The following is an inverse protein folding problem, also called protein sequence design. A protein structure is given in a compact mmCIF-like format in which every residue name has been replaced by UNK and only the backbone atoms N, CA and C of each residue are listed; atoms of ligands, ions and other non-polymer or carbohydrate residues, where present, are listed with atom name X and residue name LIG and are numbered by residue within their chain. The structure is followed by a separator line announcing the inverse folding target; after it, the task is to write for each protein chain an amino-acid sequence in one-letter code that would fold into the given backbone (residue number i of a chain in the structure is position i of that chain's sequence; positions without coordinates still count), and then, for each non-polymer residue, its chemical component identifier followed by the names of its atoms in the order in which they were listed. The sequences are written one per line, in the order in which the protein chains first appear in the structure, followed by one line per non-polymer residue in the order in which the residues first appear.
data_IF_377152146523
#
_entry.id   IF_377152146523
#
_cell.length_a   1.000
_cell.length_b   1.000
_cell.length_c   1.000
_cell.angle_alpha   90.00
_cell.angle_beta   90.00
_cell.angle_gamma   90.00
#
_symmetry.space_group_name_H-M   'P 1'
#
loop_
_entity.id
_entity.type
_entity.pdbx_description
1 polymer ?
#
# COMPACT_ATOMS: atom_id res chain seq x y z
N UNK A 1 21.22 -10.12 -9.70
CA UNK A 1 20.56 -9.70 -8.84
C UNK A 1 19.16 -9.26 -8.97
N UNK A 2 18.03 -9.93 -8.27
CA UNK A 2 16.79 -9.50 -8.62
C UNK A 2 16.50 -7.94 -7.91
N UNK A 3 16.25 -7.18 -9.26
CA UNK A 3 15.99 -5.78 -8.49
C UNK A 3 14.44 -6.18 -8.33
N UNK A 4 14.39 -5.34 -7.21
CA UNK A 4 12.79 -4.97 -6.77
C UNK A 4 12.50 -4.15 -7.12
N UNK A 5 12.34 -3.89 -8.74
CA UNK A 5 11.59 -3.01 -9.84
C UNK A 5 9.96 -2.80 -9.84
N UNK A 6 9.46 -2.50 -8.54
CA UNK A 6 8.36 -2.12 -8.73
C UNK A 6 7.93 -0.45 -8.64
N UNK A 7 8.57 0.30 -8.53
CA UNK A 7 8.01 1.55 -8.42
C UNK A 7 7.30 1.87 -6.72
N UNK A 8 7.53 1.12 -6.41
CA UNK A 8 6.88 1.03 -4.76
C UNK A 8 8.28 0.82 -3.86
N UNK A 9 7.95 1.18 -3.02
CA UNK A 9 9.06 1.44 -1.70
C UNK A 9 8.65 -0.67 -1.17
N UNK A 10 10.61 -0.93 -1.25
CA UNK A 10 10.85 -2.10 -0.89
C UNK A 10 10.03 -2.37 0.68
N UNK A 11 10.02 -2.93 1.07
CA UNK A 11 9.49 -3.62 2.91
C UNK A 11 10.92 -2.80 3.79
N UNK A 12 12.19 -2.96 3.58
CA UNK A 12 13.23 -2.18 4.37
C UNK A 12 13.03 -0.71 4.09
N UNK A 13 12.53 -0.10 2.91
CA UNK A 13 12.32 1.09 2.73
C UNK A 13 11.04 1.87 3.08
N UNK A 14 10.14 0.83 3.57
CA UNK A 14 8.52 1.32 4.47
C UNK A 14 8.93 1.19 5.51
N UNK A 15 9.95 0.03 6.14
CA UNK A 15 9.96 0.47 7.97
C UNK A 15 10.90 1.17 8.30
N UNK A 16 11.81 1.55 7.27
CA UNK A 16 11.99 2.81 7.34
C UNK A 16 11.70 4.35 7.27
N UNK A 17 10.43 4.20 6.37
CA UNK A 17 9.71 5.79 6.25
C UNK A 17 8.69 6.04 7.54
N UNK A 18 8.11 4.24 8.32
CA UNK A 18 7.69 4.62 9.35
C UNK A 18 8.21 4.70 10.47
N UNK A 19 9.05 4.31 10.97
CA UNK A 19 10.45 4.53 11.55
C UNK A 19 10.76 5.71 11.78
N UNK A 20 11.42 6.16 10.49
CA UNK A 20 11.48 7.56 10.32
C UNK A 20 10.33 8.99 10.66
N UNK A 21 9.19 8.72 10.35
CA UNK A 21 8.00 9.23 10.37
C UNK A 21 7.30 9.60 12.37
N UNK A 22 7.75 8.31 12.63
CA UNK A 22 7.39 8.00 13.96
C UNK A 22 8.53 8.58 14.74
N UNK A 23 9.87 9.11 14.29
CA UNK A 23 10.49 9.35 15.25
C UNK A 23 10.79 11.37 14.93
N UNK A 24 10.70 11.92 13.69
CA UNK A 24 9.72 13.28 13.18
C UNK A 24 9.15 13.43 14.00
N UNK A 25 7.99 12.82 14.31
CA UNK A 25 6.59 13.61 14.54
C UNK A 25 6.44 13.60 16.03
N UNK A 26 7.93 12.51 16.71
CA UNK A 26 8.01 12.82 18.17
C UNK A 26 8.44 14.23 18.98
N UNK A 27 9.48 14.81 17.38
CA UNK A 27 10.55 16.11 17.77
C UNK A 27 9.59 17.07 18.17
N UNK A 28 9.54 18.03 19.05
CA UNK A 28 9.28 19.34 19.68
C UNK A 28 8.50 20.24 18.30
N UNK A 29 10.08 20.03 17.78
CA UNK A 29 9.81 21.46 16.57
C UNK A 29 8.96 20.95 15.28
N UNK A 30 8.48 19.74 14.97
CA UNK A 30 8.02 19.16 14.15
C UNK A 30 6.60 19.45 14.13
N UNK A 31 6.22 18.78 15.89
CA UNK A 31 4.71 19.06 16.71
C UNK A 31 4.56 20.49 16.54
N UNK A 32 5.47 21.53 16.91
CA UNK A 32 4.88 22.82 16.72
C UNK A 32 4.78 23.35 14.92
N UNK A 33 5.55 22.39 14.32
CA UNK A 33 5.08 23.20 12.85
C UNK A 33 3.69 22.30 12.31
N UNK A 34 3.55 21.56 12.79
CA UNK A 34 1.81 20.46 12.62
C UNK A 34 1.08 21.44 13.31
N UNK A 35 1.80 22.06 14.71
CA UNK A 35 0.22 22.50 15.25
C UNK A 35 -0.13 24.41 14.75
N UNK A 36 1.44 24.75 14.92
CA UNK A 36 1.20 26.26 13.73
C UNK A 36 0.85 25.77 12.30
N UNK A 37 0.87 25.11 11.78
CA UNK A 37 -0.06 24.76 10.16
C UNK A 37 -1.66 24.62 10.51
N UNK A 38 -1.92 23.54 11.21
CA UNK A 38 -3.35 23.41 11.71
C UNK A 38 -3.98 24.67 12.53
N UNK A 39 -3.61 25.83 13.39
CA UNK A 39 -3.85 26.51 13.64
C UNK A 39 -4.03 27.73 12.40
N UNK A 40 -3.33 27.41 11.59
CA UNK A 40 -3.63 28.42 10.19
C UNK A 40 -4.39 27.55 8.81
N UNK A 41 -5.36 26.96 9.95
CA UNK A 41 -6.31 26.15 9.07
C UNK A 41 -6.09 25.33 7.81
N UNK A 42 -4.57 24.86 7.75
CA UNK A 42 -4.13 23.57 6.77
C UNK A 42 -4.79 22.03 7.42
N UNK A 43 -5.21 21.49 6.14
CA UNK A 43 -5.68 19.94 6.51
C UNK A 43 -3.82 19.62 7.59
N UNK A 44 -4.48 19.19 8.56
CA UNK A 44 -3.15 18.22 9.57
C UNK A 44 -2.86 17.28 8.58
N UNK A 45 -3.69 16.54 7.38
CA UNK A 45 -3.11 15.75 6.34
C UNK A 45 -2.17 16.05 5.13
N UNK A 46 -2.40 17.70 5.04
CA UNK A 46 -1.48 17.96 3.81
C UNK A 46 0.24 18.37 4.85
N UNK A 47 -0.16 18.74 6.11
CA UNK A 47 1.65 18.92 6.78
C UNK A 47 2.11 17.31 7.37
N UNK A 48 1.20 16.02 7.38
CA UNK A 48 2.22 15.26 7.49
C UNK A 48 2.12 14.40 6.26
N UNK A 49 1.57 14.84 5.06
CA UNK A 49 2.49 14.20 3.57
C UNK A 49 3.10 15.35 3.20
N UNK A 50 3.77 16.48 3.45
CA UNK A 50 4.96 16.79 3.50
C UNK A 50 6.07 16.38 4.46
N UNK A 51 6.02 15.75 5.36
CA UNK A 51 6.89 15.00 6.19
C UNK A 51 6.90 13.57 5.68
N UNK A 52 6.06 13.12 4.96
CA UNK A 52 6.60 12.03 3.87
C UNK A 52 7.00 12.33 3.04
N UNK A 53 6.95 13.30 1.91
CA UNK A 53 7.56 13.67 0.97
C UNK A 53 8.99 13.77 1.09
N UNK A 54 9.39 14.61 2.45
CA UNK A 54 10.31 14.99 2.84
C UNK A 54 11.18 13.69 3.62
N UNK A 55 10.75 12.11 3.42
CA UNK A 55 11.54 11.29 4.50
C UNK A 55 11.61 10.75 2.84
N UNK A 56 10.47 10.71 1.80
CA UNK A 56 11.18 10.01 0.66
C UNK A 56 12.42 10.73 0.03
N UNK A 57 12.52 12.04 -0.46
CA UNK A 57 13.75 12.60 -0.74
C UNK A 57 15.00 11.76 0.07
N UNK A 58 15.03 11.96 0.93
CA UNK A 58 15.70 11.39 2.33
C UNK A 58 16.02 9.68 2.04
N UNK A 59 15.32 9.21 1.46
CA UNK A 59 15.36 7.91 0.97
C UNK A 59 15.83 7.84 -0.39
N UNK A 60 15.89 8.74 -1.56
CA UNK A 60 16.18 8.92 -2.84
C UNK A 60 15.39 8.11 -3.65
N UNK A 61 13.90 7.82 -3.13
CA UNK A 61 12.52 7.26 -4.24
C UNK A 61 12.26 8.33 -5.32
N UNK A 62 12.94 9.68 -5.16
CA UNK A 62 12.70 10.37 -6.31
C UNK A 62 13.86 9.87 -7.63
N UNK A 63 15.45 9.87 -7.22
CA UNK A 63 16.31 9.51 -8.19
C UNK A 63 15.84 7.63 -8.55
N UNK A 64 15.05 6.68 -7.47
CA UNK A 64 14.91 5.84 -8.14
C UNK A 64 14.06 5.74 -8.99
N UNK A 65 12.84 6.58 -9.19
CA UNK A 65 12.00 6.57 -10.34
C UNK A 65 12.48 6.94 -11.15
N UNK A 66 13.07 8.56 -11.08
CA UNK A 66 13.95 9.11 -12.12
C UNK A 66 14.98 7.89 -13.27
N UNK A 67 15.83 7.67 -12.25
CA UNK A 67 16.78 5.98 -12.71
C UNK A 67 15.85 5.08 -13.79
N UNK A 68 14.84 4.81 -13.24
CA UNK A 68 13.79 3.65 -13.77
C UNK A 68 13.02 4.18 -15.38
N UNK A 69 12.61 5.51 -15.14
CA UNK A 69 12.43 6.31 -16.10
C UNK A 69 13.18 6.29 -17.01
N UNK A 70 14.87 6.18 -16.92
CA UNK A 70 15.70 6.82 -17.80
C UNK A 70 16.43 5.54 -18.31
N UNK A 71 15.93 4.20 -18.03
CA UNK A 71 16.52 2.76 -17.70
C UNK A 71 14.86 2.33 -19.11
N UNK A 72 13.45 2.82 -19.02
CA UNK A 72 12.40 1.96 -19.24
C UNK A 72 12.59 2.83 -20.69
N UNK A 73 12.75 4.31 -20.28
CA UNK A 73 12.12 5.55 -21.84
C UNK A 73 11.00 5.51 -21.50
N UNK A 74 10.45 7.03 -21.67
CA UNK A 74 8.98 7.70 -21.60
C UNK A 74 7.79 6.66 -21.82
N UNK A 75 7.96 5.93 -23.05
CA UNK A 75 6.78 5.42 -23.52
C UNK A 75 6.51 4.04 -22.63
N UNK A 76 7.47 3.22 -22.30
CA UNK A 76 7.73 2.20 -21.26
C UNK A 76 7.21 2.47 -19.80
N UNK A 77 7.47 3.55 -18.99
CA UNK A 77 7.73 4.20 -17.97
C UNK A 77 6.32 4.81 -17.94
N UNK A 78 5.63 5.54 -18.71
CA UNK A 78 4.28 5.84 -18.46
C UNK A 78 3.41 5.19 -18.75
N UNK A 79 3.72 3.35 -19.62
CA UNK A 79 2.84 2.25 -19.80
C UNK A 79 2.68 1.43 -18.09
N UNK A 80 4.37 1.40 -17.66
CA UNK A 80 4.83 0.71 -16.15
C UNK A 80 3.28 1.64 -15.10
N UNK A 81 3.57 2.77 -15.34
CA UNK A 81 3.01 3.85 -14.14
C UNK A 81 1.60 3.78 -14.43
N UNK A 82 0.71 3.75 -15.39
CA UNK A 82 -0.42 3.53 -15.83
C UNK A 82 -1.10 2.14 -15.48
N UNK A 83 -0.23 0.85 -15.69
CA UNK A 83 -0.94 -0.32 -14.66
C UNK A 83 -0.52 -0.61 -13.22
N UNK A 84 0.48 0.58 -12.48
CA UNK A 84 0.50 0.85 -11.48
C UNK A 84 -0.88 1.28 -10.43
N UNK A 85 -0.86 2.43 -11.19
CA UNK A 85 -2.25 3.01 -11.36
C UNK A 85 -3.43 2.72 -11.03
N UNK A 86 -3.66 1.43 -11.99
CA UNK A 86 -4.60 0.58 -12.23
C UNK A 86 -4.93 -0.12 -11.15
N UNK A 87 -3.78 -1.09 -10.60
CA UNK A 87 -3.68 -1.84 -9.75
C UNK A 87 -4.12 -1.33 -8.14
N UNK A 88 -3.58 0.14 -8.50
CA UNK A 88 -3.83 0.89 -6.94
C UNK A 88 -5.43 0.74 -6.47
N UNK A 89 -5.97 1.64 -8.18
CA UNK A 89 -7.37 1.55 -8.22
C UNK A 89 -8.49 0.38 -8.04
N UNK A 90 -7.59 -0.54 -8.46
CA UNK A 90 -8.43 -2.18 -8.30
C UNK A 90 -8.46 -2.63 -6.82
N UNK A 91 -7.09 -2.28 -6.16
CA UNK A 91 -6.90 -2.68 -4.64
C UNK A 91 -8.08 -1.86 -3.72
N UNK A 92 -8.27 -0.50 -4.27
CA UNK A 92 -9.07 0.62 -3.65
C UNK A 92 -10.75 -0.06 -3.69
N UNK A 93 -11.24 -0.67 -4.49
CA UNK A 93 -12.42 -0.57 -5.38
C UNK A 93 -12.60 -2.31 -4.32
N UNK A 94 -11.43 -3.50 -4.18
CA UNK A 94 -11.54 -4.36 -3.20
C UNK A 94 -12.01 -4.27 -1.81
N UNK A 95 -11.41 -2.99 -1.68
CA UNK A 95 -11.18 -2.41 -0.10
C UNK A 95 -12.84 -2.22 0.03
N UNK A 96 -12.84 -1.33 -0.51
CA UNK A 96 -14.79 -0.56 -0.55
C UNK A 96 -15.52 -1.65 -0.78
N UNK A 97 -15.42 -2.88 -1.25
CA UNK A 97 -16.15 -3.87 -1.65
C UNK A 97 -15.89 -4.62 -0.47
N UNK A 98 -15.21 -5.03 0.55
CA UNK A 98 -14.85 -5.78 1.94
C UNK A 98 -15.20 -5.32 3.24
N UNK A 99 -15.33 -3.86 2.92
CA UNK A 99 -16.01 -3.63 3.80
C UNK A 99 -17.77 -3.74 4.21
N UNK A 100 -18.13 -3.99 3.13
CA UNK A 100 -19.32 -4.73 3.35
C UNK A 100 -19.94 -5.89 3.64
N UNK A 101 -18.48 -6.82 4.22
CA UNK A 101 -18.68 -8.59 5.16
C UNK A 101 -18.40 -7.88 6.41
N UNK A 102 -18.79 -9.14 6.90
CA UNK A 102 -18.88 -8.76 8.35
C UNK A 102 -17.25 -9.19 8.92
N UNK A 103 -16.72 -8.52 10.01
CA UNK A 103 -15.38 -8.62 10.50
C UNK A 103 -14.39 -9.93 10.74
N UNK A 104 -14.89 -10.96 10.81
CA UNK A 104 -14.40 -12.05 10.49
C UNK A 104 -14.65 -12.69 9.06
N UNK A 105 -15.05 -12.44 8.47
CA UNK A 105 -14.69 -12.09 6.72
C UNK A 105 -14.01 -11.30 6.20
N UNK A 106 -14.14 -9.94 6.63
CA UNK A 106 -12.83 -9.37 6.54
C UNK A 106 -11.43 -9.68 6.60
N UNK A 107 -11.40 -10.25 8.14
CA UNK A 107 -10.22 -10.77 8.54
C UNK A 107 -9.62 -12.19 7.62
N UNK A 108 -10.82 -12.64 6.70
CA UNK A 108 -9.86 -13.94 6.27
C UNK A 108 -9.57 -13.72 4.89
N UNK A 109 -10.51 -12.75 4.47
CA UNK A 109 -9.75 -12.11 2.87
C UNK A 109 -8.50 -11.11 2.96
N UNK A 110 -8.02 -10.68 3.85
CA UNK A 110 -6.56 -10.31 4.35
C UNK A 110 -6.12 -10.75 4.73
N UNK A 111 -6.28 -12.07 5.23
CA UNK A 111 -5.50 -13.19 5.45
C UNK A 111 -5.04 -14.05 3.99
N UNK A 112 -5.96 -14.21 3.38
CA UNK A 112 -5.81 -14.83 1.95
C UNK A 112 -5.23 -13.73 1.31
N UNK A 113 -5.32 -12.18 1.01
CA UNK A 113 -4.67 -11.48 0.30
C UNK A 113 -2.90 -11.75 0.38
N UNK A 114 -2.66 -11.96 2.34
CA UNK A 114 -1.32 -11.52 2.54
C UNK A 114 -0.54 -13.37 2.68
N UNK A 115 -1.27 -14.39 2.50
CA UNK A 115 -0.60 -15.72 1.68
C UNK A 115 -0.53 -15.73 0.00
N UNK A 116 -1.69 -15.19 -0.08
CA UNK A 116 -1.29 -14.80 -1.47
C UNK A 116 -0.07 -13.71 -2.25
N UNK A 117 0.63 -12.83 -1.83
CA UNK A 117 1.70 -11.76 -1.90
C UNK A 117 2.58 -13.17 -1.31
N UNK A 118 2.60 -13.25 -0.09
CA UNK A 118 3.75 -14.02 0.61
C UNK A 118 4.65 -15.49 -0.66
N UNK A 119 3.21 -16.28 -1.53
CA UNK A 119 3.41 -17.31 -2.13
C UNK A 119 3.87 -16.43 -3.52
N UNK A 120 3.56 -15.16 -4.14
CA UNK A 120 4.07 -14.71 -4.75
C UNK A 120 5.18 -14.04 -4.72
N UNK A 121 6.14 -13.83 -3.75
CA UNK A 121 7.29 -13.18 -3.51
C UNK A 121 7.07 -11.55 -3.67
N UNK A 122 5.43 -10.74 -3.08
CA UNK A 122 5.01 -9.85 -2.99
C UNK A 122 4.92 -8.86 -4.42
N UNK A 123 4.85 -10.16 -5.24
CA UNK A 123 4.39 -8.92 -6.55
C UNK A 123 3.32 -8.18 -6.83
N UNK A 124 3.36 -6.77 -6.91
CA UNK A 124 2.18 -6.22 -6.80
C UNK A 124 0.47 -6.76 -7.63
N UNK A 125 0.65 -7.21 -9.00
CA UNK A 125 -0.67 -8.15 -9.41
C UNK A 125 -1.25 -8.99 -8.23
N UNK A 126 -0.40 -9.57 -7.18
CA UNK A 126 -0.91 -10.54 -6.22
C UNK A 126 -1.64 -10.14 -5.61
N UNK A 127 -1.24 -8.85 -4.94
CA UNK A 127 -2.44 -8.17 -4.02
C UNK A 127 -4.01 -8.14 -4.63
N UNK A 128 -4.41 -8.12 -5.68
CA UNK A 128 -5.87 -8.10 -6.37
C UNK A 128 -6.40 -9.67 -5.74
N UNK A 129 -7.58 -9.57 -5.81
CA UNK A 129 -8.23 -10.40 -5.41
C UNK A 129 -10.01 -9.98 -6.14
N UNK A 130 -10.47 -10.59 -7.17
CA UNK A 130 -11.87 -10.73 -8.11
C UNK A 130 -12.84 -10.60 -7.04
N UNK A 131 -13.69 -9.71 -7.06
CA UNK A 131 -15.24 -10.09 -6.40
C UNK A 131 -15.43 -11.22 -5.81
N UNK A 132 -15.66 -12.43 -7.10
CA UNK A 132 -15.94 -13.82 -6.88
C UNK A 132 -14.55 -14.31 -6.15
N UNK A 133 -13.83 -14.09 -6.12
CA UNK A 133 -12.65 -14.93 -5.30
C UNK A 133 -13.02 -13.90 -3.77
N UNK A 134 -13.28 -13.08 -3.53
CA UNK A 134 -13.89 -12.40 -1.84
C UNK A 134 -15.27 -13.31 -1.93
N UNK A 135 -16.48 -13.05 -2.65
CA UNK A 135 -17.51 -14.11 -1.98
C UNK A 135 -17.46 -15.49 -2.31
N UNK A 136 -16.34 -15.66 -2.51
CA UNK A 136 -16.31 -17.85 -2.67
C UNK A 136 -15.17 -17.60 -1.25
N UNK A 137 -14.53 -16.95 -0.80
CA UNK A 137 -13.62 -17.02 0.40
C UNK A 137 -14.41 -17.14 1.48
N UNK A 138 -15.98 -15.97 1.42
CA UNK A 138 -16.77 -15.89 2.28
C UNK A 138 -17.30 -17.18 2.26
N UNK A 139 -18.24 -17.57 0.91
CA UNK A 139 -18.96 -18.64 0.98
C UNK A 139 -18.49 -20.10 1.66
N UNK A 140 -17.21 -20.26 1.45
CA UNK A 140 -16.61 -21.72 2.10
C UNK A 140 -16.83 -21.37 3.77
N UNK A 141 -16.67 -20.42 4.10
CA UNK A 141 -16.47 -20.59 5.59
C UNK A 141 -17.96 -20.44 6.37
N UNK A 142 -19.05 -20.21 5.66
CA UNK A 142 -20.29 -20.91 5.85
C UNK A 142 -21.26 -22.13 5.75
N UNK A 143 -20.23 -22.46 4.62
CA UNK A 143 -20.69 -23.61 5.03
C UNK A 143 -20.30 -24.93 5.94
N UNK A 144 -21.46 -25.28 6.58
CA UNK A 144 -21.41 -26.15 7.45
C UNK A 144 -20.64 -27.70 7.13
N UNK A 145 -19.79 -28.03 7.87
CA UNK A 145 -18.39 -29.41 7.46
C UNK A 145 -19.58 -30.18 7.86
N UNK A 146 -20.57 -31.12 6.89
CA UNK A 146 -21.17 -32.51 7.21
C UNK A 146 -19.78 -33.36 7.61
N UNK A 147 -19.40 -33.53 8.84
CA UNK A 147 -19.19 -34.63 8.92
C UNK A 147 -20.09 -36.32 9.41
N UNK A 148 -20.43 -37.05 8.72
CA UNK A 148 -20.86 -38.56 8.62
C UNK A 148 -20.38 -39.16 9.88
N UNK A 149 -21.38 -39.29 10.38
CA UNK A 149 -21.39 -40.32 11.99
C UNK A 149 -21.04 -41.71 11.19
#
# INVERSE_FOLDING_TARGET
MEYQNSGMLSREQLLHLVDRFAFLTSQPEVKKRIYDAVNDKQEAVAVTTAIQEEIFSEMGVEEEIACEEAELGPENFAERMAMQHYIEEQQLEMLKHMRNFQLDDQSAIIEKIHQQMENANFQPESSLLSIEQIQDNVRRRVSPVFQPI
#
